data_IF_873478738357
#
_entry.id   IF_873478738357
#
_cell.length_a   1.000
_cell.length_b   1.000
_cell.length_c   1.000
_cell.angle_alpha   90.00
_cell.angle_beta   90.00
_cell.angle_gamma   90.00
#
_symmetry.space_group_name_H-M   'P 1'
#
loop_
_entity.id
_entity.type
_entity.pdbx_description
1 polymer ?
#
# COMPACT_ATOMS: atom_id res chain seq x y z
N UNK A 1 -0.10 28.28 49.26
CA UNK A 1 -1.06 27.10 49.40
C UNK A 1 -0.21 25.75 48.92
N UNK A 2 -0.02 24.82 49.34
CA UNK A 2 0.71 23.79 49.31
C UNK A 2 0.32 23.01 48.03
N UNK A 3 -0.41 23.22 47.35
CA UNK A 3 -1.13 22.71 46.02
C UNK A 3 -0.17 22.87 44.85
N UNK A 4 0.35 24.57 44.74
CA UNK A 4 1.01 24.91 43.71
C UNK A 4 2.10 24.29 44.03
N UNK A 5 2.85 24.08 44.51
CA UNK A 5 4.29 23.40 45.00
C UNK A 5 4.03 21.67 44.36
N UNK A 6 3.07 21.15 44.92
CA UNK A 6 2.87 19.56 44.37
C UNK A 6 2.75 19.36 43.00
N UNK A 7 2.27 20.45 42.00
CA UNK A 7 1.72 20.39 40.79
C UNK A 7 2.89 21.07 39.79
N UNK A 8 4.15 21.69 40.26
CA UNK A 8 5.28 22.04 39.53
C UNK A 8 6.47 20.86 39.67
N UNK A 9 6.13 19.99 40.57
CA UNK A 9 7.39 19.03 40.82
C UNK A 9 7.18 17.72 39.85
N UNK A 10 5.49 17.74 39.42
CA UNK A 10 5.07 16.75 38.52
C UNK A 10 5.02 16.70 37.32
N UNK A 11 5.42 17.85 36.67
CA UNK A 11 5.23 18.33 35.68
C UNK A 11 6.99 18.55 34.95
N UNK A 12 8.21 18.24 35.78
CA UNK A 12 9.19 18.61 35.56
C UNK A 12 9.71 16.61 35.74
N UNK A 13 8.91 15.90 36.29
CA UNK A 13 9.35 14.60 36.57
C UNK A 13 8.68 13.67 34.57
N UNK A 14 7.41 14.34 34.46
CA UNK A 14 6.69 14.16 33.73
C UNK A 14 7.63 14.09 32.04
N UNK A 15 8.31 15.87 32.20
CA UNK A 15 9.06 16.24 31.36
C UNK A 15 10.41 15.44 30.77
N UNK A 16 10.77 14.62 31.96
CA UNK A 16 12.12 14.09 31.83
C UNK A 16 11.78 12.95 31.48
N UNK A 17 10.63 11.69 31.58
CA UNK A 17 10.26 10.48 31.33
C UNK A 17 10.17 10.45 29.91
N UNK A 18 9.43 11.36 29.41
CA UNK A 18 8.80 11.90 27.96
C UNK A 18 10.10 12.20 27.02
N UNK A 19 11.51 13.12 27.92
CA UNK A 19 12.77 13.10 26.67
C UNK A 19 13.58 11.79 27.07
N UNK A 20 13.19 11.06 28.00
CA UNK A 20 14.14 10.16 27.80
C UNK A 20 13.26 8.67 26.69
N UNK A 21 12.46 8.93 26.97
CA UNK A 21 11.46 8.16 25.68
C UNK A 21 11.69 8.21 24.69
N UNK A 22 12.01 9.65 23.92
CA UNK A 22 11.85 10.01 22.49
C UNK A 22 13.61 9.77 22.56
N UNK A 23 14.42 9.52 23.23
CA UNK A 23 15.58 9.52 23.20
C UNK A 23 16.02 8.23 22.90
N UNK A 24 15.18 7.68 23.38
CA UNK A 24 15.09 6.12 23.46
C UNK A 24 14.52 4.84 21.85
N UNK A 25 13.53 6.19 21.62
CA UNK A 25 13.57 6.33 20.03
C UNK A 25 14.06 6.30 19.35
N UNK A 26 14.84 7.18 19.48
CA UNK A 26 15.88 7.92 18.32
C UNK A 26 17.13 6.82 18.34
N UNK A 27 17.43 6.32 19.48
CA UNK A 27 18.51 4.98 19.69
C UNK A 27 17.90 3.92 18.59
N UNK A 28 16.81 3.57 19.11
CA UNK A 28 16.50 2.31 18.38
C UNK A 28 16.34 2.40 16.92
N UNK A 29 15.86 3.90 16.27
CA UNK A 29 15.53 4.14 14.62
C UNK A 29 17.10 4.16 14.50
N UNK A 30 17.89 4.51 14.79
CA UNK A 30 19.18 4.74 14.20
C UNK A 30 20.20 3.21 14.14
N UNK A 31 19.61 2.24 15.32
CA UNK A 31 20.03 0.97 14.83
C UNK A 31 19.48 0.31 14.03
N UNK A 32 18.16 0.67 13.94
CA UNK A 32 17.15 -0.10 12.97
C UNK A 32 17.68 0.59 11.14
N UNK A 33 17.80 2.23 11.31
CA UNK A 33 18.76 2.61 10.08
C UNK A 33 19.88 2.25 9.47
N UNK A 34 20.58 1.11 10.51
CA UNK A 34 21.89 0.90 9.99
C UNK A 34 21.86 -0.66 8.94
N UNK A 35 21.24 -0.25 8.02
CA UNK A 35 21.49 -0.60 6.50
C UNK A 35 22.77 -0.87 6.53
N UNK A 36 23.66 -1.87 6.47
CA UNK A 36 25.19 -1.86 6.30
C UNK A 36 24.67 -1.33 4.82
N UNK A 37 25.46 -0.40 4.69
CA UNK A 37 26.01 0.35 2.89
C UNK A 37 26.43 -0.70 1.76
N UNK A 38 25.85 -0.99 1.16
CA UNK A 38 26.01 -1.80 0.44
C UNK A 38 26.93 -1.56 -0.41
N UNK A 39 28.31 -2.37 -0.05
CA UNK A 39 29.90 -1.57 -0.92
C UNK A 39 29.62 -1.15 -2.20
N UNK A 40 29.10 0.06 -2.93
CA UNK A 40 29.49 0.25 -4.02
C UNK A 40 30.14 -0.59 -5.31
N UNK A 41 29.14 -1.26 -5.51
CA UNK A 41 29.94 -2.66 -6.61
C UNK A 41 30.26 -0.94 -7.87
N UNK A 42 31.16 -1.04 -8.26
CA UNK A 42 31.78 -0.39 -9.81
C UNK A 42 30.83 -0.98 -10.64
N UNK A 43 29.84 -0.55 -10.84
CA UNK A 43 28.79 -1.47 -12.25
C UNK A 43 29.98 -0.47 -13.13
N UNK A 44 30.34 -1.90 -13.87
CA UNK A 44 30.47 -1.50 -15.35
C UNK A 44 28.97 -0.95 -16.04
N UNK A 45 29.17 0.30 -15.73
CA UNK A 45 28.31 0.77 -16.85
C UNK A 45 28.36 0.72 -18.58
N UNK A 46 27.91 -0.58 -19.02
CA UNK A 46 28.56 -0.35 -20.68
C UNK A 46 27.02 0.23 -21.07
N UNK A 47 27.17 1.39 -21.42
CA UNK A 47 25.99 1.57 -21.99
C UNK A 47 25.67 1.53 -23.84
N UNK A 48 24.33 1.24 -23.34
CA UNK A 48 23.79 0.52 -24.05
C UNK A 48 23.76 1.34 -25.48
N UNK A 49 24.21 0.63 -26.63
CA UNK A 49 24.07 1.71 -28.04
C UNK A 49 22.79 2.12 -28.39
N UNK A 50 22.49 2.99 -29.29
CA UNK A 50 21.10 3.47 -29.83
C UNK A 50 20.59 2.07 -29.97
N UNK A 51 21.04 1.00 -31.49
CA UNK A 51 20.31 -0.01 -31.52
C UNK A 51 19.88 -0.71 -30.64
N UNK A 52 20.68 -1.72 -29.56
CA UNK A 52 20.21 -1.96 -28.91
C UNK A 52 19.21 -1.47 -27.61
N UNK A 53 18.93 -0.33 -27.66
CA UNK A 53 18.18 0.22 -26.69
C UNK A 53 16.33 0.18 -27.44
N UNK A 54 16.80 0.41 -28.87
CA UNK A 54 15.58 0.33 -29.79
C UNK A 54 15.08 -1.17 -30.34
N UNK A 55 16.03 -2.12 -30.10
CA UNK A 55 15.53 -3.53 -29.84
C UNK A 55 15.10 -3.89 -28.86
N UNK A 56 15.28 -3.50 -27.65
CA UNK A 56 15.30 -4.09 -26.56
C UNK A 56 13.61 -3.50 -26.21
N UNK A 57 13.41 -1.48 -26.98
CA UNK A 57 11.89 -1.32 -26.87
C UNK A 57 11.01 -1.78 -27.33
N UNK A 58 11.90 -2.32 -28.52
CA UNK A 58 10.48 -3.24 -29.56
C UNK A 58 10.17 -4.63 -29.10
N UNK A 59 10.97 -5.50 -28.57
CA UNK A 59 11.12 -6.59 -27.81
C UNK A 59 10.20 -6.11 -27.13
N UNK A 60 10.14 -5.32 -25.95
CA UNK A 60 9.14 -5.23 -24.65
C UNK A 60 7.71 -4.43 -25.29
N UNK A 61 7.45 -4.30 -26.97
CA UNK A 61 6.56 -3.99 -27.38
C UNK A 61 5.58 -4.86 -28.07
N UNK A 62 6.01 -5.96 -28.31
CA UNK A 62 6.16 -7.46 -29.04
C UNK A 62 5.51 -8.30 -27.75
N UNK A 63 6.12 -8.09 -26.58
CA UNK A 63 5.87 -8.77 -25.59
C UNK A 63 4.41 -8.16 -24.96
N UNK A 64 4.06 -6.83 -24.75
CA UNK A 64 2.88 -6.80 -24.24
C UNK A 64 2.27 -6.74 -25.39
N UNK A 65 1.53 -6.88 -26.71
CA UNK A 65 0.78 -6.99 -27.70
C UNK A 65 0.87 -8.54 -27.44
N UNK A 66 1.40 -9.36 -27.06
CA UNK A 66 0.81 -10.72 -26.97
C UNK A 66 1.17 -11.53 -25.92
N UNK A 67 1.05 -10.69 -24.60
CA UNK A 67 0.64 -11.03 -23.34
C UNK A 67 -0.97 -10.50 -23.25
N UNK A 68 -1.24 -11.72 -22.17
CA UNK A 68 -2.56 -11.35 -21.04
C UNK A 68 -2.58 -10.02 -20.91
N UNK A 69 -4.28 -9.60 -20.47
CA UNK A 69 -4.57 -7.84 -19.88
C UNK A 69 -3.88 -7.98 -18.46
N UNK A 70 -3.65 -9.16 -17.77
CA UNK A 70 -2.82 -8.72 -16.10
C UNK A 70 -1.47 -8.39 -16.94
N UNK A 71 -0.63 -9.05 -17.43
CA UNK A 71 1.43 -9.46 -17.15
C UNK A 71 0.87 -7.83 -18.37
N UNK A 72 0.13 -7.53 -19.53
CA UNK A 72 0.27 -6.07 -20.02
C UNK A 72 0.35 -4.92 -19.11
N UNK A 73 -0.72 -4.61 -18.05
CA UNK A 73 -1.00 -3.81 -17.10
C UNK A 73 0.77 -4.17 -15.97
N UNK A 74 1.02 -5.13 -15.38
CA UNK A 74 2.39 -5.54 -15.05
C UNK A 74 3.36 -4.91 -16.16
N UNK A 75 3.66 -5.38 -17.21
CA UNK A 75 4.54 -4.97 -17.93
C UNK A 75 4.55 -2.97 -18.31
N UNK A 76 3.59 -2.70 -18.19
CA UNK A 76 3.54 -0.62 -18.21
C UNK A 76 3.89 -0.59 -17.00
N UNK A 77 4.07 -1.31 -15.92
CA UNK A 77 4.89 -0.63 -14.70
C UNK A 77 6.64 -0.07 -14.77
N UNK A 78 6.87 -1.02 -16.09
CA UNK A 78 8.56 -0.63 -16.33
C UNK A 78 8.56 1.10 -17.02
N UNK A 79 7.34 1.53 -17.31
CA UNK A 79 7.43 3.11 -17.84
C UNK A 79 8.01 4.07 -16.96
N UNK A 80 9.00 4.60 -17.00
CA UNK A 80 9.69 6.05 -16.15
C UNK A 80 8.48 6.71 -15.76
N UNK A 81 9.40 6.42 -13.97
CA UNK A 81 8.63 7.11 -13.05
C UNK A 81 7.86 8.31 -13.53
N UNK A 82 8.80 9.69 -14.27
CA UNK A 82 8.05 10.48 -14.45
C UNK A 82 6.75 10.98 -15.73
N UNK A 83 6.70 9.62 -16.23
CA UNK A 83 5.65 9.48 -17.22
C UNK A 83 4.09 9.25 -16.17
N UNK A 84 3.59 9.92 -16.94
CA UNK A 84 1.83 10.01 -16.91
C UNK A 84 0.78 9.25 -17.42
N UNK A 85 -0.13 9.17 -17.28
CA UNK A 85 -0.88 8.02 -18.10
C UNK A 85 -1.51 8.37 -20.12
N UNK A 86 -1.30 9.28 -19.95
CA UNK A 86 -1.35 10.00 -21.63
C UNK A 86 0.19 9.42 -22.21
N UNK A 87 1.65 9.56 -21.23
CA UNK A 87 2.05 9.25 -22.02
C UNK A 87 2.56 8.20 -22.09
N UNK A 88 2.25 6.88 -21.28
CA UNK A 88 1.98 5.69 -21.59
C UNK A 88 0.72 4.83 -22.47
N UNK A 89 0.08 5.87 -22.25
CA UNK A 89 -0.97 5.18 -23.61
C UNK A 89 -0.56 5.09 -24.72
N UNK A 90 0.02 6.48 -25.25
CA UNK A 90 -0.08 7.13 -26.48
C UNK A 90 1.38 5.83 -26.99
N UNK A 91 2.75 5.69 -25.89
CA UNK A 91 3.76 4.61 -26.44
C UNK A 91 3.56 3.49 -27.04
N UNK A 92 2.63 2.96 -25.59
CA UNK A 92 2.19 1.76 -25.95
C UNK A 92 0.95 0.66 -26.75
N UNK A 93 0.02 2.38 -26.88
CA UNK A 93 -1.16 2.12 -27.99
C UNK A 93 -2.05 1.40 -26.52
N UNK A 94 -1.89 1.77 -25.63
CA UNK A 94 -3.13 0.72 -24.54
C UNK A 94 -4.20 1.44 -24.54
N UNK A 95 -4.75 1.01 -23.57
CA UNK A 95 -6.14 1.13 -23.47
C UNK A 95 -5.78 2.72 -21.91
N UNK A 96 -6.92 3.78 -21.68
CA UNK A 96 -6.43 4.31 -20.20
C UNK A 96 -6.92 3.95 -19.21
N UNK A 97 -7.41 2.79 -19.16
CA UNK A 97 -7.68 2.23 -18.00
C UNK A 97 -6.29 0.93 -17.57
N UNK A 98 -5.53 0.65 -18.50
CA UNK A 98 -4.43 -0.41 -18.01
C UNK A 98 -3.04 0.79 -18.15
N UNK A 99 -3.19 1.85 -18.16
CA UNK A 99 -1.94 3.18 -18.11
C UNK A 99 -2.52 3.10 -16.75
N UNK A 100 -4.20 4.00 -16.08
CA UNK A 100 -4.14 4.12 -14.46
C UNK A 100 -3.74 3.33 -13.87
N UNK A 101 -4.50 1.68 -14.08
CA UNK A 101 -3.72 1.14 -13.34
C UNK A 101 -2.69 0.52 -12.83
N UNK A 102 -1.44 0.32 -13.88
CA UNK A 102 -0.36 0.28 -14.03
C UNK A 102 0.34 1.00 -13.30
N UNK A 103 -0.05 2.62 -12.74
CA UNK A 103 0.33 3.57 -12.27
C UNK A 103 0.00 3.70 -10.76
N UNK A 104 -1.05 3.06 -10.49
CA UNK A 104 -1.55 2.63 -9.52
C UNK A 104 -0.31 1.24 -7.99
N UNK A 105 -0.76 0.26 -8.95
CA UNK A 105 0.06 -0.77 -9.42
C UNK A 105 2.13 -0.20 -8.79
N UNK A 106 2.28 0.47 -9.94
CA UNK A 106 3.97 0.62 -9.27
C UNK A 106 3.85 1.59 -8.16
N UNK A 107 2.87 2.43 -7.99
CA UNK A 107 3.13 3.50 -6.82
C UNK A 107 3.04 2.50 -5.40
N UNK A 108 1.49 0.90 -5.35
CA UNK A 108 1.44 0.17 -3.67
C UNK A 108 2.47 -0.56 -4.04
N UNK A 109 3.05 -1.59 -4.89
CA UNK A 109 3.63 -2.40 -4.86
C UNK A 109 4.69 -2.84 -5.66
N UNK A 110 5.15 -1.48 -6.17
CA UNK A 110 6.24 -1.62 -7.55
C UNK A 110 6.52 -2.10 -8.81
N UNK A 111 7.49 -2.13 -9.49
CA UNK A 111 7.92 -2.48 -10.57
C UNK A 111 7.63 -3.90 -10.93
N UNK A 112 6.90 -4.31 -11.89
CA UNK A 112 6.33 -6.07 -12.46
C UNK A 112 5.74 -6.34 -11.39
N UNK A 113 4.86 -5.81 -10.56
CA UNK A 113 4.32 -6.10 -9.66
C UNK A 113 2.72 -6.59 -10.33
N UNK A 114 2.37 -7.97 -9.93
CA UNK A 114 1.19 -8.65 -10.22
C UNK A 114 -0.38 -7.73 -9.81
N UNK A 115 -0.85 -7.30 -10.74
CA UNK A 115 -1.92 -7.10 -10.48
C UNK A 115 -2.62 -7.77 -9.69
N UNK A 116 -3.36 -7.54 -8.18
CA UNK A 116 -4.18 -8.41 -7.38
C UNK A 116 -5.43 -7.99 -7.98
N UNK A 117 -6.27 -9.01 -8.45
CA UNK A 117 -7.72 -9.14 -8.80
C UNK A 117 -8.04 -9.58 -6.90
N UNK A 118 -8.95 -8.70 -6.89
CA UNK A 118 -9.68 -8.82 -5.78
C UNK A 118 -10.98 -10.07 -5.99
N UNK A 119 -10.44 -11.17 -6.32
CA UNK A 119 -11.24 -12.35 -6.19
C UNK A 119 -12.16 -12.32 -5.58
N UNK A 120 -13.27 -11.52 -5.38
CA UNK A 120 -14.27 -12.04 -4.01
C UNK A 120 -14.44 -11.36 -3.11
N UNK A 121 -15.44 -11.32 -2.29
CA UNK A 121 -15.79 -10.36 -1.59
C UNK A 121 -14.95 -10.13 -0.37
N UNK A 122 -14.73 -8.66 0.33
CA UNK A 122 -13.47 -8.49 0.89
C UNK A 122 -13.55 -9.33 2.48
N UNK A 123 -13.09 -10.22 3.03
CA UNK A 123 -13.05 -10.93 4.26
C UNK A 123 -13.28 -10.24 5.37
N UNK A 124 -15.10 -10.09 5.73
CA UNK A 124 -15.54 -9.57 6.79
C UNK A 124 -14.69 -9.64 8.01
N UNK A 125 -14.50 -8.32 8.78
CA UNK A 125 -13.78 -8.16 9.77
C UNK A 125 -14.87 -9.41 11.52
N UNK A 126 -13.72 -10.13 11.65
CA UNK A 126 -14.63 -11.35 12.88
C UNK A 126 -15.04 -10.57 14.01
N UNK A 127 -14.64 -9.48 14.58
CA UNK A 127 -15.41 -8.97 15.63
C UNK A 127 -16.59 -8.03 14.63
N UNK A 128 -17.03 -7.88 13.74
CA UNK A 128 -17.97 -7.53 13.15
C UNK A 128 -19.06 -8.53 12.75
N UNK A 129 -18.79 -9.88 12.50
CA UNK A 129 -19.46 -11.00 12.72
C UNK A 129 -19.61 -11.20 14.05
N UNK A 130 -18.67 -11.04 15.33
CA UNK A 130 -19.58 -11.66 16.39
C UNK A 130 -20.85 -10.37 16.96
N UNK A 131 -20.51 -9.10 16.44
CA UNK A 131 -21.22 -8.23 16.90
C UNK A 131 -22.89 -8.40 16.28
N UNK A 132 -22.44 -8.81 15.02
CA UNK A 132 -23.81 -9.53 14.27
C UNK A 132 -24.78 -10.50 14.94
N UNK A 133 -23.77 -11.51 15.41
CA UNK A 133 -24.28 -12.62 15.94
C UNK A 133 -24.98 -12.55 17.54
N UNK A 134 -24.51 -11.70 17.89
CA UNK A 134 -24.60 -10.99 19.24
C UNK A 134 -26.07 -9.96 19.18
N UNK A 135 -25.98 -9.56 18.06
CA UNK A 135 -27.69 -8.79 17.84
C UNK A 135 -28.63 -9.63 17.36
N UNK A 136 -28.12 -11.29 16.58
CA UNK A 136 -29.33 -11.79 16.74
C UNK A 136 -29.71 -12.72 17.64
N UNK A 137 -28.98 -13.12 19.33
CA UNK A 137 -29.16 -13.70 19.60
C UNK A 137 -29.31 -12.95 21.05
N UNK A 138 -30.11 -11.34 20.83
CA UNK A 138 -30.50 -10.98 22.27
C UNK A 138 -32.10 -10.87 21.54
N UNK A 139 -32.92 -11.69 22.41
CA UNK A 139 -34.51 -11.72 22.69
C UNK A 139 -35.13 -10.38 22.54
N UNK A 140 -34.81 -9.78 23.57
CA UNK A 140 -35.28 -8.31 22.95
C UNK A 140 -35.52 -7.75 21.66
N UNK A 141 -34.51 -7.88 20.69
CA UNK A 141 -33.99 -7.60 19.25
C UNK A 141 -34.80 -8.50 18.56
N UNK A 142 -34.79 -9.55 18.61
CA UNK A 142 -35.93 -10.44 18.22
C UNK A 142 -36.87 -10.71 17.59
N UNK A 143 -37.62 -10.34 19.56
CA UNK A 143 -38.90 -10.07 19.32
C UNK A 143 -39.59 -8.77 18.40
N UNK A 144 -38.36 -7.41 18.44
CA UNK A 144 -39.30 -6.70 17.99
C UNK A 144 -38.96 -6.52 16.53
N UNK A 145 -38.07 -7.04 15.90
CA UNK A 145 -37.82 -7.53 14.41
C UNK A 145 -38.05 -8.53 13.69
N UNK A 146 -39.26 -9.26 14.55
CA UNK A 146 -39.56 -10.33 13.42
C UNK A 146 -39.87 -9.79 11.94
N UNK A 147 -39.85 -10.85 11.06
CA UNK A 147 -39.68 -11.19 9.52
C UNK A 147 -38.81 -9.26 8.98
N UNK A 148 -38.12 -8.83 10.14
CA UNK A 148 -37.07 -8.05 9.27
C UNK A 148 -35.53 -8.23 9.41
N UNK A 149 -35.34 -9.90 9.15
CA UNK A 149 -33.98 -9.99 9.76
C UNK A 149 -33.31 -10.60 8.47
N UNK A 150 -33.62 -10.56 7.24
CA UNK A 150 -33.50 -11.42 6.01
C UNK A 150 -31.84 -10.86 5.58
N UNK A 151 -31.68 -9.85 5.60
CA UNK A 151 -30.58 -9.00 4.94
C UNK A 151 -30.02 -7.51 5.99
N UNK A 152 -28.64 -7.83 6.10
CA UNK A 152 -27.44 -6.93 6.81
C UNK A 152 -26.96 -6.29 5.75
N UNK A 153 -27.10 -5.07 5.56
CA UNK A 153 -25.97 -4.26 4.98
C UNK A 153 -24.75 -4.23 5.37
N UNK A 154 -23.59 -4.53 5.62
CA UNK A 154 -22.58 -4.10 5.65
C UNK A 154 -21.85 -3.35 4.87
N UNK A 155 -21.32 -2.14 5.46
CA UNK A 155 -20.38 -1.49 4.39
C UNK A 155 -18.88 -1.74 4.81
N UNK A 156 -18.13 -2.32 4.59
CA UNK A 156 -16.87 -2.47 4.09
C UNK A 156 -15.86 -1.67 3.53
N UNK A 157 -15.03 -0.75 4.72
CA UNK A 157 -14.39 0.64 4.62
C UNK A 157 -12.97 -0.28 3.96
#
# INVERSE_FOLDING_TARGET
SLASFLFRRNTGALKRDVTRAIQGIRKLADELCHVPSAKTSKSNVTLLTTEENESLIDGLKRLFDSSDYDDQVRLLTLSPPTWGRVQIENFFLCNEWQSRRALEIRGSFGILATPTNFSGNPRINPLLVDEIQAFYQEDIISRQTSNKKDVIHVRLF
#
